data_IF_193730918058
#
_entry.id   IF_193730918058
#
_cell.length_a   1.000
_cell.length_b   1.000
_cell.length_c   1.000
_cell.angle_alpha   90.00
_cell.angle_beta   90.00
_cell.angle_gamma   90.00
#
_symmetry.space_group_name_H-M   'P 1'
#
loop_
_entity.id
_entity.type
_entity.pdbx_description
1 polymer ?
#
# COMPACT_ATOMS: atom_id res chain seq x y z
N UNK A 1 -9.27 6.94 -3.77
CA UNK A 1 -7.83 6.14 -3.85
C UNK A 1 -7.83 5.80 -2.37
N UNK A 2 -6.97 4.51 -2.30
CA UNK A 2 -6.39 3.90 -1.27
C UNK A 2 -4.98 3.38 -1.60
N UNK A 3 -4.06 4.07 -0.48
CA UNK A 3 -2.74 3.40 -0.09
C UNK A 3 -2.68 2.72 0.88
N UNK A 4 -1.27 1.64 0.70
CA UNK A 4 -1.25 1.97 2.54
C UNK A 4 -2.23 0.28 3.24
N UNK A 5 -3.31 -0.11 2.96
CA UNK A 5 -4.10 -0.52 4.18
C UNK A 5 -5.63 -1.39 3.52
N UNK A 6 -5.83 -1.63 4.39
CA UNK A 6 -6.86 -2.42 4.48
C UNK A 6 -8.23 -1.72 4.70
N UNK A 7 -8.34 -0.36 4.04
CA UNK A 7 -9.36 0.58 4.67
C UNK A 7 -11.03 -0.11 4.73
N UNK A 8 -11.18 -1.58 3.50
CA UNK A 8 -12.80 -1.92 3.71
C UNK A 8 -12.91 -2.56 5.58
N UNK A 9 -11.81 -3.17 5.77
CA UNK A 9 -11.99 -3.64 7.66
C UNK A 9 -11.11 -2.34 8.45
N UNK A 10 -10.53 -1.59 7.76
CA UNK A 10 -10.21 -0.43 8.89
C UNK A 10 -11.05 0.41 9.61
N UNK A 11 -12.19 0.81 8.64
CA UNK A 11 -13.14 1.21 9.03
C UNK A 11 -14.20 1.28 9.98
N UNK A 12 -14.71 1.62 11.14
CA UNK A 12 -15.22 0.92 12.05
C UNK A 12 -16.73 0.81 11.99
N UNK A 13 -17.50 1.41 11.13
CA UNK A 13 -18.64 0.98 10.29
C UNK A 13 -18.75 0.24 8.97
N UNK A 14 -18.37 -1.05 9.37
CA UNK A 14 -18.31 -2.30 7.98
C UNK A 14 -19.12 -1.80 6.96
N UNK A 15 -20.64 -1.79 7.43
CA UNK A 15 -21.72 -2.35 6.65
C UNK A 15 -21.83 -0.77 5.78
N UNK A 16 -21.54 0.43 6.48
CA UNK A 16 -21.57 1.94 5.75
C UNK A 16 -20.54 2.23 4.97
N UNK A 17 -19.09 1.54 5.07
CA UNK A 17 -17.75 1.73 4.55
C UNK A 17 -18.01 1.18 3.25
N UNK A 18 -19.02 -0.43 3.33
CA UNK A 18 -19.15 -1.12 1.99
C UNK A 18 -20.00 -0.64 1.25
N UNK A 19 -21.06 -0.33 1.47
CA UNK A 19 -22.01 0.57 1.07
C UNK A 19 -21.56 1.81 0.05
N UNK A 20 -20.70 2.60 0.77
CA UNK A 20 -20.33 3.81 0.42
C UNK A 20 -18.90 3.16 -0.74
N UNK A 21 -18.10 2.53 -0.79
CA UNK A 21 -17.28 1.96 -1.64
C UNK A 21 -17.75 1.25 -3.02
N UNK A 22 -18.66 0.82 -2.81
CA UNK A 22 -19.67 0.08 -3.85
C UNK A 22 -20.09 1.06 -4.30
N UNK A 23 -20.78 1.96 -4.20
CA UNK A 23 -21.69 3.29 -4.77
C UNK A 23 -20.37 4.27 -5.54
N UNK A 24 -18.84 3.90 -5.39
CA UNK A 24 -18.09 4.53 -6.53
C UNK A 24 -17.37 4.64 -7.74
N UNK A 25 -17.79 4.74 -8.86
CA UNK A 25 -17.57 4.48 -10.13
C UNK A 25 -16.67 4.02 -10.34
N UNK A 26 -15.19 4.34 -9.55
CA UNK A 26 -14.00 3.89 -9.62
C UNK A 26 -12.89 3.97 -7.97
N UNK A 27 -12.92 2.71 -7.66
CA UNK A 27 -12.13 2.67 -6.65
C UNK A 27 -10.40 1.93 -6.93
N UNK A 28 -9.72 2.88 -6.80
CA UNK A 28 -8.02 2.41 -7.09
C UNK A 28 -7.20 2.42 -5.58
N UNK A 29 -6.74 1.33 -5.61
CA UNK A 29 -5.76 0.83 -4.57
C UNK A 29 -4.30 0.54 -4.70
N UNK A 30 -3.42 0.99 -4.48
CA UNK A 30 -1.88 0.97 -4.52
C UNK A 30 -1.51 0.33 -3.15
N UNK A 31 -1.17 -0.78 -3.43
CA UNK A 31 -0.95 -2.02 -2.90
C UNK A 31 -0.09 -3.49 -2.46
N UNK A 32 0.77 -3.63 -1.54
CA UNK A 32 1.57 -4.31 -1.48
C UNK A 32 1.37 -5.52 -1.92
N UNK A 33 -0.10 -6.48 -0.89
CA UNK A 33 -0.79 -7.62 -0.87
C UNK A 33 -2.14 -6.94 -1.28
N UNK A 34 -2.76 -8.54 -1.71
CA UNK A 34 -4.01 -8.24 -1.53
C UNK A 34 -5.06 -8.17 -0.70
N UNK A 35 -6.06 -7.85 0.12
CA UNK A 35 -6.68 -7.38 0.60
C UNK A 35 -8.56 -7.28 0.90
N UNK A 36 -9.05 -6.74 1.96
CA UNK A 36 -10.86 -7.10 1.32
C UNK A 36 -10.97 -5.45 1.06
N UNK A 37 -10.08 -4.36 0.63
CA UNK A 37 -10.46 -3.45 -0.14
C UNK A 37 -9.98 -3.74 -1.25
N UNK A 38 -9.52 -5.14 -1.85
CA UNK A 38 -9.63 -5.14 -3.37
C UNK A 38 -11.11 -6.10 -3.91
N UNK A 39 -11.93 -6.59 -3.19
CA UNK A 39 -13.04 -7.49 -3.28
C UNK A 39 -14.55 -6.64 -2.82
N UNK A 40 -14.20 -5.27 -2.29
CA UNK A 40 -14.96 -4.51 -2.07
C UNK A 40 -14.24 -3.13 -2.31
N UNK A 41 -15.20 -3.17 -3.72
CA UNK A 41 -14.90 -2.13 -4.66
C UNK A 41 -15.93 -1.66 -5.35
N UNK A 42 -15.86 -0.41 -6.18
CA UNK A 42 -16.87 0.60 -7.20
C UNK A 42 -17.08 -0.28 -8.18
N UNK A 43 -17.93 0.64 -9.42
CA UNK A 43 -18.17 -0.15 -10.58
C UNK A 43 -16.98 -0.57 -11.12
N UNK A 44 -15.82 -0.05 -11.01
CA UNK A 44 -14.66 -0.19 -11.81
C UNK A 44 -13.36 -0.33 -10.56
N UNK A 45 -12.71 -1.44 -10.77
CA UNK A 45 -11.20 -1.26 -9.57
C UNK A 45 -9.93 -1.26 -10.61
N UNK A 46 -8.98 -0.81 -10.34
CA UNK A 46 -7.81 -0.57 -10.58
C UNK A 46 -6.89 -0.85 -8.94
N UNK A 47 -5.47 -1.84 -9.73
CA UNK A 47 -4.26 -2.37 -8.19
C UNK A 47 -3.75 -1.97 -8.83
N UNK A 48 -3.10 -1.50 -7.63
CA UNK A 48 -1.28 -0.70 -8.22
C UNK A 48 -0.44 -1.14 -7.49
N UNK A 49 0.34 -2.18 -7.82
CA UNK A 49 1.14 -3.10 -7.16
C UNK A 49 2.35 -1.90 -6.87
N UNK A 50 2.82 -1.80 -5.53
CA UNK A 50 4.15 -1.16 -4.97
C UNK A 50 5.02 -2.10 -3.80
N UNK A 51 6.19 -1.79 -4.44
CA UNK A 51 7.35 -2.17 -3.54
C UNK A 51 6.53 -2.45 -1.80
N UNK A 52 7.29 -3.62 -1.73
CA UNK A 52 7.04 -3.96 -0.10
C UNK A 52 8.19 -3.47 0.44
N UNK A 53 7.98 -3.37 1.94
CA UNK A 53 8.99 -2.76 2.82
C UNK A 53 10.49 -3.78 2.30
N UNK A 54 10.00 -4.69 2.31
CA UNK A 54 11.28 -6.06 2.17
C UNK A 54 12.01 -6.00 0.93
N UNK A 55 11.46 -4.68 -0.13
CA UNK A 55 11.79 -4.80 -1.23
C UNK A 55 13.24 -3.50 -1.35
N UNK A 56 14.20 -3.80 -2.20
CA UNK A 56 15.38 -2.67 -2.14
C UNK A 56 14.39 -2.00 -3.33
N UNK A 57 14.34 -0.78 -2.34
CA UNK A 57 13.91 1.04 -3.53
C UNK A 57 15.06 1.62 -3.80
N UNK A 58 15.46 1.40 -5.28
CA UNK A 58 16.58 1.29 -6.24
C UNK A 58 16.15 2.98 -6.79
N UNK A 59 16.39 4.45 -6.44
CA UNK A 59 16.40 5.78 -6.64
C UNK A 59 17.38 6.32 -7.52
N UNK A 60 17.24 7.30 -7.99
CA UNK A 60 18.55 7.93 -8.13
C UNK A 60 19.80 7.99 -7.97
N UNK A 61 19.91 8.65 -6.58
CA UNK A 61 20.62 8.84 -5.61
C UNK A 61 21.13 7.29 -4.78
N UNK A 62 20.96 6.20 -5.28
CA UNK A 62 21.01 4.79 -4.70
C UNK A 62 19.99 4.34 -3.78
N UNK A 63 20.06 3.12 -3.29
CA UNK A 63 19.16 2.29 -2.38
C UNK A 63 18.81 3.60 -1.18
N UNK A 64 17.21 3.62 -1.49
CA UNK A 64 16.36 4.00 -0.25
C UNK A 64 16.27 3.41 1.47
N UNK A 65 16.15 4.21 2.38
CA UNK A 65 15.99 3.69 3.74
C UNK A 65 14.63 4.44 4.39
N UNK A 66 13.79 3.97 5.59
CA UNK A 66 13.23 4.70 5.91
C UNK A 66 13.26 4.29 7.20
N UNK A 67 12.98 5.51 8.17
CA UNK A 67 13.53 5.78 9.46
C UNK A 67 12.08 5.40 10.05
N UNK A 68 12.32 4.32 10.65
CA UNK A 68 10.90 3.50 11.97
C UNK A 68 11.50 3.70 13.29
N UNK A 69 10.27 3.69 14.01
CA UNK A 69 10.46 4.49 15.33
C UNK A 69 9.87 2.56 15.86
N UNK A 70 10.77 1.79 16.93
CA UNK A 70 9.49 0.66 17.41
C UNK A 70 9.43 1.17 18.59
N UNK A 71 8.64 -0.39 18.88
CA UNK A 71 8.38 -0.07 20.40
C UNK A 71 9.06 -0.08 21.73
N UNK A 72 10.10 0.53 20.99
CA UNK A 72 11.17 0.47 22.40
C UNK A 72 12.02 1.61 22.40
N UNK A 73 10.91 2.97 21.59
CA UNK A 73 11.00 3.98 21.07
C UNK A 73 12.53 4.31 20.57
N UNK A 74 12.93 3.53 19.84
CA UNK A 74 14.35 3.14 19.37
C UNK A 74 14.08 3.99 17.57
N UNK A 75 14.39 4.69 17.29
CA UNK A 75 14.88 5.26 15.67
C UNK A 75 15.96 4.77 14.92
N UNK A 76 15.38 3.77 13.64
CA UNK A 76 16.49 3.23 13.11
C UNK A 76 16.35 3.06 11.44
N UNK A 77 16.95 2.98 11.00
CA UNK A 77 16.53 2.80 9.28
C UNK A 77 16.48 1.13 8.95
N UNK A 78 15.36 1.00 8.42
CA UNK A 78 15.11 -0.04 7.65
C UNK A 78 15.12 0.49 6.07
N UNK A 79 16.05 -1.53 5.75
CA UNK A 79 16.16 -1.25 4.29
C UNK A 79 15.94 -2.70 4.02
N UNK A 80 15.00 -2.18 2.91
CA UNK A 80 14.89 -3.24 1.76
C UNK A 80 15.76 -4.41 1.15
N UNK A 81 15.71 -5.80 1.38
CA UNK A 81 17.26 -6.85 0.91
C UNK A 81 16.78 -7.20 0.02
N UNK A 82 15.65 -7.63 -0.32
CA UNK A 82 14.70 -8.55 -1.34
C UNK A 82 14.95 -7.70 -2.73
N UNK A 83 15.60 -8.34 -3.69
CA UNK A 83 15.19 -7.94 -5.17
C UNK A 83 13.68 -7.71 -5.18
N UNK A 84 13.01 -6.62 -5.96
CA UNK A 84 11.69 -6.43 -6.24
C UNK A 84 11.20 -7.14 -7.43
N UNK A 85 9.63 -7.68 -7.01
CA UNK A 85 9.60 -8.80 -7.79
C UNK A 85 8.71 -8.35 -9.83
N UNK A 86 9.27 -7.12 -9.59
CA UNK A 86 8.83 -6.65 -11.22
C UNK A 86 9.62 -5.38 -11.13
N UNK A 87 10.70 -5.05 -12.13
CA UNK A 87 11.25 -4.03 -12.50
C UNK A 87 10.41 -2.94 -12.50
N UNK A 88 9.22 -2.57 -12.80
CA UNK A 88 8.04 -1.59 -13.12
C UNK A 88 7.78 -1.32 -11.80
N UNK A 89 7.72 -1.58 -10.63
CA UNK A 89 7.45 -1.42 -9.17
C UNK A 89 7.90 -0.08 -8.05
N UNK A 90 7.06 0.95 -8.04
CA UNK A 90 7.64 2.00 -7.69
C UNK A 90 7.28 1.95 -6.10
N UNK A 91 7.95 2.74 -5.31
CA UNK A 91 7.21 3.40 -3.70
C UNK A 91 5.88 3.61 -3.77
N UNK A 92 5.50 3.00 -2.67
CA UNK A 92 3.81 3.65 -2.49
C UNK A 92 3.57 4.92 -2.73
N UNK A 93 4.61 5.85 -2.32
CA UNK A 93 4.56 7.42 -2.16
C UNK A 93 4.75 8.05 -3.54
N UNK A 94 5.23 6.86 -4.51
CA UNK A 94 5.93 7.53 -5.90
C UNK A 94 4.99 6.82 -7.04
N UNK A 95 4.09 6.35 -6.80
CA UNK A 95 2.40 6.17 -7.86
C UNK A 95 1.61 7.20 -7.39
#
# INVERSE_FOLDING_TARGET
VGMGGNFALAAPDTPATYAALRSCDLTVQVSTKLNRSHVVHGRAALILPCLGRTEKDHQRKGVQSTSVEDSMSMVHLSVGMKRPASPHLLSEPAI
#
